data_IF_226214202364
#
_entry.id   IF_226214202364
#
_cell.length_a   1.000
_cell.length_b   1.000
_cell.length_c   1.000
_cell.angle_alpha   90.00
_cell.angle_beta   90.00
_cell.angle_gamma   90.00
#
_symmetry.space_group_name_H-M   'P 1'
#
loop_
_entity.id
_entity.type
_entity.pdbx_description
1 polymer ?
#
# COMPACT_ATOMS: atom_id res chain seq x y z
N UNK A 1 7.09 -6.50 20.26
CA UNK A 1 5.17 -5.91 20.45
C UNK A 1 5.41 -5.54 18.81
N UNK A 2 5.49 -6.29 18.07
CA UNK A 2 5.23 -5.77 16.38
C UNK A 2 4.10 -5.96 16.35
N UNK A 3 3.38 -4.73 15.64
CA UNK A 3 2.07 -4.07 14.87
C UNK A 3 2.13 -4.19 13.61
N UNK A 4 1.46 -4.85 13.32
CA UNK A 4 0.73 -5.25 11.95
C UNK A 4 -0.07 -4.78 10.94
N UNK A 5 0.24 -4.30 9.77
CA UNK A 5 -0.78 -3.65 8.92
C UNK A 5 -1.18 -4.64 7.75
N UNK A 6 -2.10 -4.18 7.31
CA UNK A 6 -2.72 -4.72 5.84
C UNK A 6 -3.13 -3.65 4.95
N UNK A 7 -2.81 -3.86 3.60
CA UNK A 7 -3.11 -3.18 2.28
C UNK A 7 -2.76 -3.77 0.98
N UNK A 8 -3.19 -3.32 0.51
CA UNK A 8 -2.56 -3.87 -1.31
C UNK A 8 -1.12 -3.46 -1.63
N UNK A 9 -0.48 -4.85 -2.53
CA UNK A 9 0.52 -4.41 -2.82
C UNK A 9 1.09 -4.22 -3.95
N UNK A 10 1.59 -3.07 -4.50
CA UNK A 10 1.88 -2.75 -5.78
C UNK A 10 3.37 -2.58 -6.08
N UNK A 11 3.53 -2.83 -7.55
CA UNK A 11 4.92 -2.63 -7.68
C UNK A 11 5.27 -0.74 -8.67
N UNK A 12 6.67 -0.48 -8.54
CA UNK A 12 6.80 1.27 -8.73
C UNK A 12 5.69 0.78 -10.43
N UNK A 13 5.39 -0.13 -11.27
CA UNK A 13 5.39 0.15 -12.27
C UNK A 13 4.29 0.22 -12.86
N UNK A 14 3.00 -0.36 -11.62
CA UNK A 14 1.85 -0.52 -11.06
C UNK A 14 1.28 0.84 -10.74
N UNK A 15 2.19 1.34 -9.83
CA UNK A 15 1.80 2.64 -9.63
C UNK A 15 1.93 3.88 -10.59
N UNK A 16 3.10 3.75 -11.24
CA UNK A 16 3.21 4.76 -12.74
C UNK A 16 2.15 4.32 -13.42
N UNK A 17 1.62 3.18 -13.81
CA UNK A 17 0.25 3.13 -14.79
C UNK A 17 -0.86 3.44 -13.69
N UNK A 18 -0.89 3.62 -12.48
CA UNK A 18 -2.11 4.41 -12.23
C UNK A 18 -1.71 5.80 -12.05
N UNK A 19 -1.09 6.46 -12.40
CA UNK A 19 -0.78 8.01 -12.33
C UNK A 19 -0.44 7.86 -14.38
N UNK A 20 -0.19 7.19 -14.80
CA UNK A 20 -0.15 7.58 -16.51
C UNK A 20 -1.59 7.95 -17.15
N UNK A 21 -2.85 7.59 -16.09
CA UNK A 21 -4.28 7.68 -16.78
C UNK A 21 -4.46 9.10 -16.37
N UNK A 22 -3.74 9.86 -15.41
CA UNK A 22 -4.25 10.72 -14.25
C UNK A 22 -3.86 12.61 -14.68
N UNK A 23 -3.60 12.55 -16.45
CA UNK A 23 -2.80 13.60 -16.40
C UNK A 23 -1.60 14.17 -15.92
N UNK A 24 -1.07 13.17 -14.97
CA UNK A 24 -0.34 13.74 -13.98
C UNK A 24 0.78 13.49 -14.71
N UNK A 25 2.27 14.69 -14.60
CA UNK A 25 3.44 14.30 -15.66
C UNK A 25 4.65 13.46 -14.53
N UNK A 26 4.79 12.46 -14.76
CA UNK A 26 5.52 11.22 -13.74
C UNK A 26 7.05 10.70 -14.14
N UNK A 27 7.36 11.52 -15.56
CA UNK A 27 8.82 10.97 -16.31
C UNK A 27 9.92 11.40 -15.74
N UNK A 28 9.55 11.74 -14.47
CA UNK A 28 11.09 11.98 -13.59
C UNK A 28 10.85 12.02 -12.16
N UNK A 29 10.00 11.31 -12.00
CA UNK A 29 9.67 10.79 -10.25
C UNK A 29 10.82 9.63 -9.83
N UNK A 30 11.75 9.60 -8.97
CA UNK A 30 11.99 9.29 -8.36
C UNK A 30 11.32 8.48 -7.63
N UNK A 31 11.47 6.64 -6.70
CA UNK A 31 10.77 5.92 -6.25
C UNK A 31 10.10 6.13 -5.42
N UNK A 32 10.97 7.57 -4.23
CA UNK A 32 10.20 7.91 -3.15
C UNK A 32 9.52 9.13 -3.55
N UNK A 33 8.99 9.50 -4.54
CA UNK A 33 7.67 10.56 -4.98
C UNK A 33 6.84 9.62 -5.39
N UNK A 34 7.10 8.00 -5.79
CA UNK A 34 5.87 8.20 -6.05
C UNK A 34 4.85 7.52 -5.03
N UNK A 35 5.52 6.72 -3.60
CA UNK A 35 4.95 6.96 -2.44
C UNK A 35 3.88 8.39 -2.15
N UNK A 36 4.82 9.72 -2.23
CA UNK A 36 3.97 10.67 -2.02
C UNK A 36 2.98 10.98 -2.63
N UNK A 37 2.69 10.56 -3.87
CA UNK A 37 1.93 10.71 -5.20
C UNK A 37 0.78 10.17 -4.84
N UNK A 38 0.80 8.89 -4.10
CA UNK A 38 0.07 7.78 -3.91
C UNK A 38 -0.56 8.24 -2.20
N UNK A 39 0.10 9.24 -1.35
CA UNK A 39 -0.76 9.43 -0.66
C UNK A 39 -1.20 10.78 -0.73
N UNK A 40 -0.97 11.50 -1.92
CA UNK A 40 -1.77 12.72 -2.12
C UNK A 40 -3.14 12.11 -2.97
N UNK A 41 -2.87 11.60 -3.80
CA UNK A 41 -4.52 10.94 -4.42
C UNK A 41 -5.35 10.16 -3.45
N UNK A 42 -4.98 9.62 -1.94
CA UNK A 42 -5.68 9.48 -1.25
C UNK A 42 -6.23 10.97 -0.33
N UNK A 43 -5.14 11.41 -0.11
CA UNK A 43 -5.96 13.15 0.74
C UNK A 43 -6.64 13.63 -0.32
N UNK A 44 -7.14 13.54 -2.03
CA UNK A 44 -7.83 14.49 -2.65
C UNK A 44 -8.80 13.93 -2.52
N UNK A 45 -9.07 12.44 -2.29
CA UNK A 45 -10.37 11.70 -2.20
C UNK A 45 -10.83 11.48 -0.85
N UNK A 46 -10.31 12.21 0.44
CA UNK A 46 -10.85 12.39 1.73
C UNK A 46 -10.43 10.88 2.34
N UNK A 47 -9.51 9.98 2.08
CA UNK A 47 -8.77 8.80 2.18
C UNK A 47 -8.06 8.83 2.97
N UNK A 48 -8.28 9.09 4.31
CA UNK A 48 -7.41 9.11 5.54
C UNK A 48 -6.79 8.13 6.68
N UNK A 49 -7.32 6.69 6.25
CA UNK A 49 -7.22 5.34 6.66
C UNK A 49 -6.03 4.60 5.70
N UNK A 50 -5.65 5.06 4.67
CA UNK A 50 -4.83 4.45 3.59
C UNK A 50 -3.33 5.33 3.73
N UNK A 51 -2.63 4.38 3.45
CA UNK A 51 -0.95 5.11 3.61
C UNK A 51 0.00 4.09 2.79
N UNK A 52 0.16 4.76 1.75
CA UNK A 52 1.30 4.32 0.66
C UNK A 52 2.78 4.23 1.59
N UNK A 53 3.52 3.43 1.84
CA UNK A 53 4.58 2.78 2.27
C UNK A 53 5.65 2.51 1.19
N UNK A 54 6.86 2.90 0.83
CA UNK A 54 7.95 2.09 0.52
C UNK A 54 8.38 0.85 0.85
N UNK A 55 8.71 -0.39 0.75
CA UNK A 55 9.39 -1.09 1.47
C UNK A 55 9.79 -2.73 0.72
N UNK A 56 11.42 -3.20 1.10
CA UNK A 56 11.70 -4.13 0.68
C UNK A 56 11.08 -6.05 0.74
N UNK A 57 9.41 -5.44 1.34
CA UNK A 57 8.44 -6.77 1.31
C UNK A 57 8.66 -7.66 0.42
N UNK A 58 8.75 -9.00 0.52
CA UNK A 58 8.94 -9.70 1.67
C UNK A 58 10.40 -9.17 2.12
N UNK A 59 11.12 -8.84 3.57
CA UNK A 59 12.11 -7.97 3.58
C UNK A 59 13.41 -8.73 3.10
N UNK A 60 14.36 -8.33 3.20
CA UNK A 60 15.62 -8.62 2.46
C UNK A 60 14.97 -9.09 0.84
N UNK A 61 13.94 -8.83 0.23
CA UNK A 61 13.76 -8.82 -1.16
C UNK A 61 14.62 -8.29 -2.00
N UNK A 62 15.01 -8.09 -3.47
CA UNK A 62 15.90 -7.34 -4.09
C UNK A 62 15.11 -5.87 -4.68
N UNK A 63 13.78 -6.15 -4.80
CA UNK A 63 13.00 -5.36 -5.59
C UNK A 63 12.42 -4.63 -4.25
N UNK A 64 11.99 -3.36 -3.99
CA UNK A 64 11.23 -2.83 -3.42
C UNK A 64 10.25 -2.66 -3.86
N UNK A 65 8.92 -2.49 -3.41
CA UNK A 65 7.26 -2.43 -3.63
C UNK A 65 6.39 -1.00 -2.54
N UNK A 66 5.51 -1.09 -2.83
CA UNK A 66 4.80 -0.25 -2.16
C UNK A 66 3.76 -0.94 -1.94
N UNK A 67 3.41 -0.87 -0.25
CA UNK A 67 2.15 -0.97 0.38
C UNK A 67 1.30 0.05 0.68
N UNK A 68 -0.28 -0.09 0.41
CA UNK A 68 -0.80 0.41 0.85
C UNK A 68 -2.05 0.65 1.60
N UNK A 69 -1.05 1.06 2.53
CA UNK A 69 -1.40 0.22 4.24
C UNK A 69 -2.44 1.40 5.13
N UNK A 70 -3.31 0.46 5.76
CA UNK A 70 -4.42 0.89 6.24
C UNK A 70 -3.96 0.90 8.35
N UNK A 71 -3.80 2.40 8.76
CA UNK A 71 -3.25 2.58 9.57
C UNK A 71 -4.00 1.86 11.07
N UNK A 72 -3.04 1.63 11.73
CA UNK A 72 -2.50 0.44 12.70
C UNK A 72 -3.70 0.02 14.05
N UNK A 73 -3.96 -0.59 14.33
CA UNK A 73 -3.87 -1.50 15.69
C UNK A 73 -2.45 -2.71 16.24
N UNK A 74 -2.63 -1.59 17.29
CA UNK A 74 -1.22 -2.18 18.04
C UNK A 74 -1.81 -3.73 18.61
N UNK A 75 -0.31 -4.69 18.25
CA UNK A 75 -1.35 -6.30 18.73
C UNK A 75 -0.25 -6.38 20.16
N UNK A 76 -0.49 -5.66 21.20
CA UNK A 76 0.27 -6.45 22.33
C UNK A 76 1.07 -7.49 23.03
N UNK A 77 0.05 -8.85 21.82
CA UNK A 77 0.11 -9.56 22.55
C UNK A 77 1.76 -10.39 21.41
N UNK A 78 2.25 -8.75 20.61
CA UNK A 78 3.15 -9.49 19.22
C UNK A 78 4.90 -9.75 20.17
N UNK A 79 4.40 -11.09 20.25
CA UNK A 79 6.08 -11.86 20.99
C UNK A 79 5.55 -13.26 20.32
N UNK A 80 4.50 -13.41 19.60
CA UNK A 80 4.47 -14.90 18.91
C UNK A 80 5.22 -15.00 17.10
N UNK A 81 5.37 -15.68 16.76
CA UNK A 81 5.92 -16.53 15.64
C UNK A 81 4.31 -16.22 14.50
N UNK A 82 3.36 -16.09 14.79
CA UNK A 82 2.28 -16.54 14.35
C UNK A 82 1.25 -14.98 14.60
N UNK A 83 0.66 -14.89 13.20
CA UNK A 83 -0.07 -13.66 12.96
C UNK A 83 -1.33 -13.66 12.31
N UNK A 84 -2.69 -13.27 12.91
CA UNK A 84 -3.98 -13.04 12.22
C UNK A 84 -4.09 -12.44 10.97
N UNK A 85 -4.25 -13.04 9.84
CA UNK A 85 -4.80 -12.37 8.48
C UNK A 85 -5.63 -11.33 8.57
N UNK A 86 -5.41 -9.95 8.89
CA UNK A 86 -6.33 -9.07 8.46
C UNK A 86 -6.82 -8.95 6.93
N UNK A 87 -8.12 -9.21 7.16
CA UNK A 87 -9.12 -8.93 6.39
C UNK A 87 -9.24 -7.74 5.89
N UNK A 88 -9.68 -7.57 4.40
CA UNK A 88 -10.08 -6.84 3.46
C UNK A 88 -11.84 -6.59 3.84
N UNK A 89 -11.45 -4.91 4.31
CA UNK A 89 -12.48 -4.59 4.37
C UNK A 89 -13.79 -4.03 3.25
N UNK A 90 -15.31 -4.20 3.44
CA UNK A 90 -15.68 -3.15 2.17
C UNK A 90 -15.31 -1.69 1.61
N UNK A 91 -14.56 -1.19 2.56
CA UNK A 91 -14.46 0.11 2.44
C UNK A 91 -12.86 0.04 1.87
N UNK A 92 -12.72 -1.16 2.37
CA UNK A 92 -11.01 -1.07 1.54
C UNK A 92 -10.98 -1.52 -0.39
N UNK A 93 -12.13 -2.23 -0.08
CA UNK A 93 -13.03 -2.83 -1.33
C UNK A 93 -13.34 -1.65 -2.31
N UNK A 94 -14.00 -0.73 -1.80
CA UNK A 94 -14.80 0.47 -2.64
C UNK A 94 -13.51 1.14 -3.29
N UNK A 95 -12.02 1.57 -2.47
CA UNK A 95 -10.98 2.44 -3.08
C UNK A 95 -10.28 1.93 -3.91
N UNK A 96 -10.70 0.42 -3.43
CA UNK A 96 -10.05 -0.97 -4.62
C UNK A 96 -10.65 -0.67 -6.26
N UNK A 97 -12.00 -0.61 -6.03
CA UNK A 97 -12.79 -0.54 -7.01
C UNK A 97 -12.55 0.69 -7.81
N UNK A 98 -12.34 1.72 -7.11
CA UNK A 98 -11.98 2.96 -8.00
C UNK A 98 -10.94 3.40 -8.34
N UNK A 99 -9.41 2.67 -7.27
CA UNK A 99 -8.17 1.73 -8.42
C UNK A 99 -8.29 1.64 -10.02
N UNK A 100 -9.24 0.60 -9.80
CA UNK A 100 -9.00 -0.32 -11.34
C UNK A 100 -10.25 0.39 -12.11
N UNK A 101 -11.00 1.14 -11.60
CA UNK A 101 -12.10 1.90 -13.08
C UNK A 101 -11.19 3.22 -13.10
N UNK A 102 -10.12 3.78 -12.58
CA UNK A 102 -9.55 5.10 -12.74
C UNK A 102 -8.22 4.70 -13.86
N UNK A 103 -7.38 3.57 -13.48
CA UNK A 103 -6.03 2.80 -13.89
C UNK A 103 -6.34 1.96 -14.96
N UNK A 104 -7.28 1.16 -14.80
CA UNK A 104 -7.08 -0.18 -15.44
C UNK A 104 -6.48 -0.86 -14.70
N UNK A 105 -5.83 -1.31 -13.88
CA UNK A 105 -5.10 -1.85 -13.18
C UNK A 105 -6.34 -3.59 -12.95
N UNK A 106 -6.05 -4.44 -12.54
CA UNK A 106 -6.52 -5.71 -12.28
C UNK A 106 -6.72 -6.20 -10.77
N UNK A 107 -7.66 -6.68 -10.58
CA UNK A 107 -7.99 -7.04 -8.93
C UNK A 107 -6.70 -8.00 -8.89
N UNK A 108 -6.01 -8.78 -9.29
CA UNK A 108 -5.09 -9.53 -9.77
C UNK A 108 -3.49 -8.85 -9.08
N UNK A 109 -3.56 -7.36 -9.99
CA UNK A 109 -2.60 -5.97 -9.79
C UNK A 109 -2.81 -5.49 -8.26
N UNK A 110 -3.89 -5.78 -7.27
CA UNK A 110 -3.74 -5.41 -5.82
C UNK A 110 -3.82 -6.16 -4.88
N UNK A 111 -2.98 -7.47 -4.93
CA UNK A 111 -3.20 -8.07 -3.94
C UNK A 111 -2.88 -7.86 -2.36
N UNK A 112 -4.25 -8.14 -1.67
CA UNK A 112 -4.25 -7.97 -0.35
C UNK A 112 -3.47 -8.82 0.89
N UNK A 113 -2.91 -7.90 1.31
CA UNK A 113 -1.77 -8.90 1.97
C UNK A 113 -1.96 -8.45 3.90
N UNK A 114 -1.17 -9.01 5.04
CA UNK A 114 -0.94 -8.61 5.69
C UNK A 114 0.50 -8.50 5.96
N UNK A 115 1.29 -7.47 6.55
CA UNK A 115 2.78 -7.38 6.62
C UNK A 115 3.17 -7.11 7.89
N UNK A 116 4.08 -7.25 8.38
CA UNK A 116 4.84 -6.62 9.95
C UNK A 116 5.37 -5.24 9.51
N UNK A 117 4.56 -4.12 10.22
CA UNK A 117 4.63 -3.05 10.17
C UNK A 117 6.63 -2.67 9.43
N UNK A 118 6.68 -1.76 8.74
CA UNK A 118 7.79 -1.21 8.62
C UNK A 118 8.36 -0.59 9.49
N UNK A 119 7.55 0.60 10.00
CA UNK A 119 7.88 1.39 11.32
C UNK A 119 8.28 0.61 11.99
N UNK A 120 8.07 -0.66 12.58
CA UNK A 120 8.45 -0.99 13.45
C UNK A 120 10.15 -1.30 14.24
N UNK A 121 10.89 -0.66 13.30
CA UNK A 121 12.21 -1.12 13.64
C UNK A 121 13.34 -0.12 13.84
N UNK A 122 12.51 1.43 13.85
CA UNK A 122 13.24 2.53 13.96
C UNK A 122 12.97 3.15 15.57
#
# INVERSE_FOLDING_TARGET
>A
MVFKIAGWIISFEQARTWFDGQEYKHDHFGDDFVGIALNRWFEERDIDYLWAVVTDYPRGSRHAVIVLVRRRREDPKSTVSHYYRVRELDADREVKKQVMEETGLSDEDLPWVTVVDPFFMN
#
